data_IF_589921416536
#
_entry.id   IF_589921416536
#
_cell.length_a   1.000
_cell.length_b   1.000
_cell.length_c   1.000
_cell.angle_alpha   90.00
_cell.angle_beta   90.00
_cell.angle_gamma   90.00
#
_symmetry.space_group_name_H-M   'P 1'
#
loop_
_entity.id
_entity.type
_entity.pdbx_description
1 polymer ?
#
# COMPACT_ATOMS: atom_id res chain seq x y z
N UNK A 1 -66.44 -1.52 57.94
CA UNK A 1 -65.74 -2.15 56.00
C UNK A 1 -65.76 -0.35 55.18
N UNK A 2 -65.03 0.28 55.36
CA UNK A 2 -63.72 -0.18 54.26
C UNK A 2 -62.52 0.56 54.07
N UNK A 3 -61.22 0.23 54.20
CA UNK A 3 -60.08 0.10 54.36
C UNK A 3 -59.77 0.93 52.78
N UNK A 4 -58.89 2.31 52.79
CA UNK A 4 -58.35 2.44 51.47
C UNK A 4 -56.57 1.77 51.22
N UNK A 5 -57.55 1.34 49.62
CA UNK A 5 -56.35 0.44 49.16
C UNK A 5 -54.96 1.26 48.58
N UNK A 6 -54.02 0.80 48.85
CA UNK A 6 -52.60 1.27 47.97
C UNK A 6 -52.23 1.18 46.80
N UNK A 7 -52.04 2.15 45.70
CA UNK A 7 -52.35 1.61 44.42
C UNK A 7 -50.26 1.89 44.39
N UNK A 8 -50.25 0.23 44.29
CA UNK A 8 -48.36 0.06 43.61
C UNK A 8 -47.99 0.69 42.33
N UNK A 9 -46.94 1.53 42.81
CA UNK A 9 -46.22 1.99 41.79
C UNK A 9 -45.64 1.07 40.99
N UNK A 10 -46.09 0.91 39.57
CA UNK A 10 -45.61 -0.49 38.84
C UNK A 10 -44.05 0.03 38.25
N UNK A 11 -42.65 0.06 38.96
CA UNK A 11 -41.72 0.52 38.48
C UNK A 11 -40.92 0.44 36.72
N UNK A 12 -41.18 1.61 36.12
CA UNK A 12 -40.18 1.66 35.15
C UNK A 12 -39.36 1.21 34.64
N UNK A 13 -38.51 0.55 35.60
CA UNK A 13 -37.11 0.04 36.00
C UNK A 13 -36.94 -1.08 34.64
N UNK A 14 -37.68 -2.11 34.49
CA UNK A 14 -37.22 -2.85 33.35
C UNK A 14 -37.55 -3.15 31.99
N UNK A 15 -38.03 -1.56 31.80
CA UNK A 15 -38.05 -1.07 30.17
C UNK A 15 -37.08 -0.49 30.15
N UNK A 16 -36.14 0.40 31.41
CA UNK A 16 -35.17 1.12 30.49
C UNK A 16 -33.89 0.14 30.86
N UNK A 17 -33.89 -1.13 31.57
CA UNK A 17 -32.65 -2.31 31.06
C UNK A 17 -32.68 -3.04 29.87
N UNK A 18 -34.31 -3.40 29.10
CA UNK A 18 -34.60 -4.03 28.29
C UNK A 18 -33.82 -2.79 27.16
N UNK A 19 -34.52 -2.22 26.88
CA UNK A 19 -33.59 -0.75 25.95
C UNK A 19 -32.27 -0.80 25.99
N UNK A 20 -31.34 -0.64 27.34
CA UNK A 20 -30.43 -0.53 27.49
C UNK A 20 -29.39 -1.48 26.83
N UNK A 21 -29.94 -2.38 27.19
CA UNK A 21 -29.44 -4.03 26.58
C UNK A 21 -29.20 -4.22 24.94
N UNK A 22 -30.59 -3.42 24.43
CA UNK A 22 -30.91 -3.37 22.76
C UNK A 22 -29.58 -2.70 22.12
N UNK A 23 -29.06 -1.24 22.85
CA UNK A 23 -28.85 -0.50 22.44
C UNK A 23 -26.89 -0.66 22.73
N UNK A 24 -27.16 -1.81 23.59
CA UNK A 24 -25.28 -2.39 23.86
C UNK A 24 -25.17 -3.46 22.65
N UNK A 25 -26.55 -4.30 22.34
CA UNK A 25 -26.25 -5.19 21.51
C UNK A 25 -25.42 -5.08 20.18
N UNK A 26 -26.56 -3.51 20.00
CA UNK A 26 -25.89 -2.65 18.70
C UNK A 26 -24.74 -2.40 18.29
N UNK A 27 -24.45 -1.50 19.29
CA UNK A 27 -23.28 -1.31 19.38
C UNK A 27 -21.98 -2.66 19.29
N UNK A 28 -22.50 -3.56 19.61
CA UNK A 28 -20.95 -4.59 19.42
C UNK A 28 -20.93 -5.52 17.98
N UNK A 29 -22.57 -5.05 17.30
CA UNK A 29 -21.87 -5.09 15.84
C UNK A 29 -21.32 -5.17 14.59
N UNK A 30 -20.10 -3.99 15.30
CA UNK A 30 -19.39 -3.23 14.46
C UNK A 30 -18.07 -3.46 13.85
N UNK A 31 -17.73 -5.06 14.54
CA UNK A 31 -16.58 -4.69 13.99
C UNK A 31 -16.62 -5.76 13.19
N UNK A 32 -17.39 -6.51 12.32
CA UNK A 32 -17.80 -7.47 11.21
C UNK A 32 -17.64 -7.02 10.22
N UNK A 33 -17.65 -5.54 10.00
CA UNK A 33 -17.64 -4.37 8.56
C UNK A 33 -16.67 -4.89 7.92
N UNK A 34 -15.41 -4.90 8.34
CA UNK A 34 -13.78 -4.65 7.70
C UNK A 34 -13.73 -5.86 7.42
N UNK A 35 -13.84 -6.41 6.47
CA UNK A 35 -13.52 -7.87 5.43
C UNK A 35 -12.75 -6.73 4.56
N UNK A 36 -11.65 -7.42 4.35
CA UNK A 36 -10.81 -7.71 3.16
C UNK A 36 -11.51 -7.61 2.01
N UNK A 37 -11.31 -6.89 0.52
CA UNK A 37 -12.35 -7.39 -0.25
C UNK A 37 -12.19 -8.96 -0.53
N UNK A 38 -13.25 -9.60 -0.78
CA UNK A 38 -12.76 -11.25 -1.19
C UNK A 38 -12.29 -11.23 -2.53
N UNK A 39 -11.34 -12.03 -2.52
CA UNK A 39 -10.71 -12.47 -4.02
C UNK A 39 -11.70 -12.99 -5.31
N UNK A 40 -10.83 -12.50 -6.34
CA UNK A 40 -11.92 -12.68 -7.54
C UNK A 40 -11.82 -13.96 -7.51
N UNK A 41 -12.58 -14.54 -8.59
CA UNK A 41 -12.80 -16.06 -8.77
C UNK A 41 -12.64 -16.81 -10.29
N UNK A 42 -13.02 -15.89 -11.30
CA UNK A 42 -12.90 -15.75 -12.43
C UNK A 42 -12.33 -14.88 -12.87
N UNK A 43 -11.34 -14.88 -14.39
CA UNK A 43 -10.56 -13.41 -14.80
C UNK A 43 -11.73 -12.74 -15.47
N UNK A 44 -12.57 -12.93 -15.83
CA UNK A 44 -14.17 -12.59 -16.38
C UNK A 44 -14.43 -11.07 -15.09
N UNK A 45 -14.31 -11.49 -13.48
CA UNK A 45 -14.79 -11.05 -12.90
C UNK A 45 -13.90 -9.42 -12.61
N UNK A 46 -12.44 -10.57 -12.21
CA UNK A 46 -11.49 -9.43 -12.42
C UNK A 46 -11.47 -8.19 -13.60
N UNK A 47 -11.79 -8.50 -14.43
CA UNK A 47 -12.04 -7.49 -15.94
C UNK A 47 -13.12 -6.96 -15.40
N UNK A 48 -14.38 -6.65 -14.94
CA UNK A 48 -15.37 -6.38 -14.76
C UNK A 48 -14.90 -5.56 -13.75
N UNK A 49 -14.31 -5.87 -12.79
CA UNK A 49 -14.13 -5.51 -11.60
C UNK A 49 -12.70 -4.03 -11.65
N UNK A 50 -11.52 -4.17 -12.31
CA UNK A 50 -11.02 -3.98 -12.21
C UNK A 50 -10.17 -2.98 -13.94
N UNK A 51 -10.83 -3.47 -15.20
CA UNK A 51 -10.96 -3.37 -16.28
C UNK A 51 -9.98 -4.06 -17.30
N UNK A 52 -9.11 -3.34 -17.98
CA UNK A 52 -8.35 -4.75 -18.37
C UNK A 52 -6.62 -4.46 -17.95
N UNK A 53 -5.65 -5.40 -17.97
CA UNK A 53 -4.55 -5.63 -17.08
C UNK A 53 -3.40 -4.68 -17.75
N UNK A 54 -2.71 -4.13 -17.05
CA UNK A 54 -1.71 -3.56 -17.64
C UNK A 54 -0.70 -4.06 -18.32
N UNK A 55 -0.45 -5.69 -17.75
CA UNK A 55 0.36 -6.13 -18.52
C UNK A 55 -0.57 -8.31 -18.30
N UNK A 56 -0.64 -9.14 -19.24
CA UNK A 56 -0.66 -10.65 -19.42
C UNK A 56 0.72 -11.06 -19.43
N UNK A 57 1.07 -11.97 -18.30
CA UNK A 57 2.08 -12.89 -18.32
C UNK A 57 1.84 -14.18 -18.75
N UNK A 58 2.27 -14.41 -19.53
CA UNK A 58 2.14 -16.06 -19.69
C UNK A 58 3.23 -16.46 -18.80
N UNK A 59 2.93 -18.02 -17.79
CA UNK A 59 3.64 -19.06 -17.06
C UNK A 59 4.19 -19.96 -17.98
N UNK A 60 4.94 -20.80 -17.61
CA UNK A 60 5.51 -21.58 -18.10
C UNK A 60 4.37 -23.03 -18.19
N UNK A 61 3.71 -23.00 -17.27
CA UNK A 61 2.85 -23.84 -16.36
C UNK A 61 1.61 -23.91 -17.24
N UNK A 62 1.82 -23.15 -17.77
CA UNK A 62 0.33 -22.91 -19.02
C UNK A 62 -0.83 -21.97 -18.37
N UNK A 63 -0.38 -21.17 -16.97
CA UNK A 63 -1.25 -20.35 -16.52
C UNK A 63 -1.00 -19.10 -16.77
N UNK A 64 -1.59 -17.65 -17.21
CA UNK A 64 -1.39 -16.62 -16.75
C UNK A 64 -1.31 -15.89 -15.91
N UNK A 65 -0.87 -14.90 -15.70
CA UNK A 65 -0.87 -13.99 -14.47
C UNK A 65 -1.40 -12.36 -15.42
N UNK A 66 -2.14 -12.21 -15.27
CA UNK A 66 -2.93 -10.74 -15.13
C UNK A 66 -2.38 -9.74 -14.20
N UNK A 67 -1.73 -8.43 -14.50
CA UNK A 67 -1.23 -7.32 -13.88
C UNK A 67 -1.94 -6.12 -13.87
N UNK A 68 -2.07 -5.36 -12.47
CA UNK A 68 -2.80 -4.27 -12.56
C UNK A 68 -2.13 -3.48 -11.79
N UNK A 69 -1.36 -2.90 -12.34
CA UNK A 69 -0.23 -1.72 -11.78
C UNK A 69 -1.04 -0.52 -11.41
N UNK A 70 -0.33 0.29 -10.37
CA UNK A 70 -1.30 1.47 -9.80
C UNK A 70 0.21 2.28 -10.16
N UNK A 71 1.03 2.06 -10.42
CA UNK A 71 2.35 2.65 -10.92
C UNK A 71 2.11 3.69 -12.39
N UNK A 72 2.90 4.81 -12.15
CA UNK A 72 4.09 5.53 -11.23
C UNK A 72 3.58 6.16 -9.95
N UNK A 73 2.10 6.39 -10.13
CA UNK A 73 1.31 7.30 -9.13
C UNK A 73 0.89 6.49 -7.64
N UNK A 74 0.24 5.24 -8.23
CA UNK A 74 0.20 4.33 -6.55
C UNK A 74 1.03 3.72 -6.17
N UNK A 75 0.84 3.09 -5.44
CA UNK A 75 1.57 2.16 -4.48
C UNK A 75 2.00 0.63 -4.00
N UNK A 76 0.57 0.24 -5.49
CA UNK A 76 0.15 -1.65 -5.47
C UNK A 76 0.29 -1.87 -6.91
N UNK A 77 0.56 -2.99 -6.65
CA UNK A 77 0.58 -3.90 -8.23
C UNK A 77 -0.18 -5.66 -8.01
N UNK A 78 -1.45 -5.43 -7.83
CA UNK A 78 -2.31 -6.79 -8.45
C UNK A 78 -2.24 -7.21 -9.12
N UNK A 79 -1.63 -8.89 -8.63
CA UNK A 79 -1.59 -9.63 -9.81
C UNK A 79 -2.68 -10.86 -9.33
N UNK A 80 -2.81 -11.06 -10.50
CA UNK A 80 -4.62 -12.47 -10.26
C UNK A 80 -3.72 -13.46 -11.47
N UNK A 81 -3.68 -14.39 -10.83
CA UNK A 81 -3.09 -15.69 -11.31
C UNK A 81 -4.47 -16.72 -12.12
N UNK A 82 -4.50 -16.82 -13.41
CA UNK A 82 -5.19 -17.31 -13.66
C UNK A 82 -4.74 -19.02 -14.50
N UNK A 83 -6.01 -19.72 -14.77
CA UNK A 83 -5.92 -21.00 -15.72
C UNK A 83 -6.39 -20.72 -16.82
N UNK A 84 -5.96 -22.10 -17.59
CA UNK A 84 -6.21 -21.87 -19.43
C UNK A 84 -7.57 -21.75 -19.22
N UNK A 85 -8.66 -22.13 -18.31
CA UNK A 85 -10.20 -21.90 -18.07
C UNK A 85 -10.33 -20.91 -17.52
N UNK A 86 -9.70 -19.83 -17.23
CA UNK A 86 -9.95 -18.50 -16.27
C UNK A 86 -10.34 -18.53 -14.93
N UNK A 87 -10.05 -19.61 -14.50
CA UNK A 87 -10.26 -19.47 -12.86
C UNK A 87 -9.06 -19.07 -12.35
N UNK A 88 -9.77 -18.65 -11.37
CA UNK A 88 -8.86 -17.53 -10.98
C UNK A 88 -7.79 -18.51 -9.68
N UNK A 89 -6.38 -19.05 -9.53
CA UNK A 89 -5.94 -19.68 -9.04
C UNK A 89 -5.16 -18.98 -7.45
N UNK A 90 -4.60 -17.51 -7.35
CA UNK A 90 -4.05 -17.09 -6.32
C UNK A 90 -4.21 -15.25 -6.94
N UNK A 91 -4.51 -14.58 -5.54
CA UNK A 91 -3.98 -13.15 -6.33
C UNK A 91 -3.17 -12.39 -4.58
N UNK A 92 -2.47 -11.68 -5.61
CA UNK A 92 -1.22 -10.93 -4.08
C UNK A 92 -1.19 -9.56 -4.94
N UNK A 93 -0.20 -9.00 -3.94
CA UNK A 93 0.12 -7.76 -4.07
C UNK A 93 1.57 -8.11 -4.59
N UNK A 94 1.80 -7.38 -5.69
CA UNK A 94 3.52 -7.56 -5.95
C UNK A 94 4.28 -6.77 -5.42
N UNK A 95 3.79 -5.97 -5.13
CA UNK A 95 4.51 -4.71 -3.92
C UNK A 95 4.65 -4.84 -2.52
N UNK A 96 4.15 -5.75 -2.44
CA UNK A 96 4.03 -6.51 -0.81
C UNK A 96 5.48 -6.64 -0.35
N UNK A 97 5.80 -6.38 1.20
CA UNK A 97 7.16 -6.51 1.45
C UNK A 97 7.65 -7.87 1.57
N UNK A 98 7.11 -8.70 1.75
CA UNK A 98 7.29 -10.11 1.81
C UNK A 98 7.63 -10.18 -0.12
N UNK A 99 7.12 -10.10 -1.14
CA UNK A 99 7.45 -10.20 -2.74
C UNK A 99 8.61 -9.56 -3.04
N UNK A 100 8.78 -7.97 -2.24
CA UNK A 100 9.92 -7.11 -2.22
C UNK A 100 10.95 -7.68 -1.85
N UNK A 101 11.27 -8.75 -0.79
CA UNK A 101 12.31 -9.72 -0.24
C UNK A 101 12.52 -10.44 -1.05
N UNK A 102 11.91 -10.46 -2.05
CA UNK A 102 12.29 -11.97 -3.04
C UNK A 102 13.16 -11.53 -3.89
N UNK A 103 13.54 -10.02 -4.18
CA UNK A 103 14.62 -9.75 -5.44
C UNK A 103 15.79 -10.24 -4.44
N UNK A 104 16.29 -10.72 -5.38
CA UNK A 104 17.76 -11.26 -4.80
C UNK A 104 18.93 -10.88 -5.67
N UNK A 105 20.23 -11.09 -5.40
CA UNK A 105 21.12 -10.77 -6.23
C UNK A 105 21.63 -11.85 -7.34
N UNK A 106 21.91 -11.25 -8.77
CA UNK A 106 22.08 -12.59 -9.82
C UNK A 106 20.51 -12.22 -10.18
N UNK A 107 19.61 -12.23 -9.79
CA UNK A 107 18.17 -11.72 -10.65
C UNK A 107 17.99 -10.96 -12.06
N UNK A 108 17.65 -11.34 -12.96
CA UNK A 108 17.59 -10.60 -14.30
C UNK A 108 16.47 -9.41 -13.91
N UNK A 109 16.69 -8.59 -15.06
CA UNK A 109 15.52 -7.41 -15.38
C UNK A 109 13.92 -8.32 -15.39
N UNK A 110 14.28 -9.56 -16.28
CA UNK A 110 12.85 -9.86 -16.50
C UNK A 110 12.26 -10.45 -15.47
N UNK A 111 13.12 -11.45 -14.77
CA UNK A 111 12.68 -11.84 -13.35
C UNK A 111 12.53 -11.01 -12.39
N UNK A 112 12.71 -9.60 -12.17
CA UNK A 112 12.36 -8.59 -11.47
C UNK A 112 10.96 -8.33 -12.03
N UNK A 113 10.76 -7.78 -13.54
CA UNK A 113 9.88 -7.13 -13.87
C UNK A 113 8.66 -8.29 -13.43
N UNK A 114 9.05 -9.99 -13.54
CA UNK A 114 7.41 -10.34 -13.41
C UNK A 114 7.41 -10.68 -11.81
N UNK A 115 8.39 -10.73 -11.20
CA UNK A 115 7.95 -10.42 -9.56
C UNK A 115 7.14 -9.12 -9.04
N UNK A 116 7.73 -8.48 -9.59
CA UNK A 116 6.94 -6.74 -9.09
C UNK A 116 6.26 -6.08 -9.80
N UNK A 117 6.11 -6.62 -11.15
CA UNK A 117 5.04 -5.46 -12.57
C UNK A 117 5.90 -4.63 -12.79
N UNK A 118 5.14 -3.58 -13.02
CA UNK A 118 5.76 -2.24 -14.13
C UNK A 118 6.59 -1.59 -12.50
N UNK A 119 7.35 -1.12 -13.13
CA UNK A 119 7.84 0.33 -12.41
C UNK A 119 7.79 1.39 -12.64
N UNK A 120 8.09 2.25 -11.89
CA UNK A 120 7.51 4.06 -12.21
C UNK A 120 8.95 4.59 -13.03
N UNK A 121 10.25 4.33 -13.04
CA UNK A 121 11.11 4.72 -13.89
C UNK A 121 12.24 3.80 -13.63
N UNK A 122 12.67 4.27 -14.85
CA UNK A 122 14.00 3.59 -14.89
C UNK A 122 15.39 4.87 -15.15
N UNK A 123 16.17 4.43 -14.61
CA UNK A 123 17.48 5.69 -14.76
C UNK A 123 19.02 4.84 -14.57
N UNK A 124 19.95 5.83 -15.54
CA UNK A 124 20.92 4.81 -15.36
C UNK A 124 21.81 6.08 -15.31
N UNK A 125 23.16 5.26 -14.45
CA UNK A 125 23.90 6.46 -13.94
C UNK A 125 25.40 5.79 -14.48
N UNK A 126 25.94 6.76 -14.90
CA UNK A 126 27.14 6.82 -16.02
C UNK A 126 28.34 6.63 -15.06
N UNK A 127 28.47 7.04 -14.08
CA UNK A 127 29.77 6.75 -12.80
C UNK A 127 29.50 5.63 -12.09
N UNK A 128 28.63 5.12 -11.69
CA UNK A 128 28.18 3.24 -11.21
C UNK A 128 28.50 2.37 -12.57
N UNK A 129 28.09 2.85 -13.21
CA UNK A 129 27.55 1.86 -14.07
C UNK A 129 26.56 1.28 -14.14
N UNK A 130 25.36 1.95 -13.02
CA UNK A 130 24.07 1.26 -12.30
C UNK A 130 23.12 1.84 -13.39
N UNK A 131 22.14 0.54 -13.83
CA UNK A 131 20.67 0.68 -14.48
C UNK A 131 20.27 0.41 -13.04
N UNK A 132 18.83 1.96 -12.38
CA UNK A 132 17.98 2.15 -11.38
C UNK A 132 16.65 1.75 -11.84
N UNK A 133 15.91 0.59 -11.09
CA UNK A 133 14.58 0.65 -11.45
C UNK A 133 13.81 1.04 -10.13
N UNK A 134 12.94 1.79 -9.92
CA UNK A 134 12.05 2.11 -9.00
C UNK A 134 10.95 1.81 -8.93
N UNK A 135 10.09 1.18 -7.77
CA UNK A 135 8.19 1.45 -7.54
C UNK A 135 8.33 2.61 -6.01
N UNK A 136 7.07 3.00 -6.22
CA UNK A 136 6.31 3.52 -5.51
C UNK A 136 5.88 2.73 -4.50
N UNK A 137 5.95 2.30 -3.09
CA UNK A 137 5.59 1.71 -2.45
C UNK A 137 4.97 2.10 -1.09
N UNK A 138 4.20 0.80 -0.35
CA UNK A 138 3.15 1.76 0.44
C UNK A 138 4.47 1.87 1.81
N UNK A 139 3.55 3.46 2.33
CA UNK A 139 4.83 3.45 3.42
C UNK A 139 4.37 3.25 4.61
N UNK A 140 4.62 2.43 5.38
CA UNK A 140 4.12 2.16 6.80
C UNK A 140 4.53 3.40 8.03
N UNK A 141 5.45 4.25 7.59
CA UNK A 141 5.65 5.69 8.26
C UNK A 141 4.84 6.69 8.46
N UNK A 142 3.88 7.07 7.75
CA UNK A 142 3.05 7.78 7.70
C UNK A 142 2.50 8.38 6.36
N UNK A 143 1.21 8.98 5.94
CA UNK A 143 1.22 9.22 4.36
C UNK A 143 1.58 10.86 3.83
N UNK A 144 2.75 11.12 4.74
CA UNK A 144 3.43 12.39 4.48
C UNK A 144 4.62 11.94 3.97
N UNK A 145 5.38 11.13 3.40
CA UNK A 145 6.43 10.77 3.22
C UNK A 145 6.21 9.40 2.03
N UNK A 146 7.04 9.58 0.66
CA UNK A 146 6.87 8.65 -0.42
C UNK A 146 8.10 7.71 0.02
N UNK A 147 7.78 6.41 -0.18
CA UNK A 147 8.74 5.15 -0.15
C UNK A 147 8.43 4.99 -1.10
N UNK A 148 10.43 4.98 -1.88
CA UNK A 148 10.81 4.08 -3.48
C UNK A 148 11.40 2.70 -3.30
N UNK A 149 11.01 1.80 -3.66
CA UNK A 149 11.88 0.72 -3.61
C UNK A 149 12.78 0.79 -5.07
N UNK A 150 14.07 0.52 -4.68
CA UNK A 150 14.91 0.82 -6.13
C UNK A 150 15.57 -0.52 -5.80
N UNK A 151 15.71 -0.88 -7.29
CA UNK A 151 16.73 -2.26 -7.76
C UNK A 151 17.71 -1.76 -8.28
N UNK A 152 18.96 -2.53 -8.19
CA UNK A 152 20.26 -1.77 -9.08
C UNK A 152 20.42 -3.14 -9.75
N UNK A 153 21.39 -2.77 -11.27
CA UNK A 153 21.16 -3.79 -11.88
C UNK A 153 22.53 -3.24 -12.86
N UNK A 154 23.42 -3.93 -12.46
CA UNK A 154 24.86 -4.09 -13.73
C UNK A 154 24.74 -5.23 -14.49
N UNK A 155 25.26 -5.17 -15.91
CA UNK A 155 25.13 -6.32 -17.09
C UNK A 155 23.65 -7.06 -16.96
N UNK A 156 22.61 -6.06 -16.14
CA UNK A 156 21.31 -6.78 -16.27
C UNK A 156 20.83 -7.54 -15.69
N UNK A 157 22.19 -7.83 -14.25
CA UNK A 157 21.02 -8.46 -13.26
C UNK A 157 21.87 -7.70 -11.92
N UNK A 158 20.72 -7.88 -11.11
CA UNK A 158 20.74 -7.35 -9.59
C UNK A 158 21.81 -7.19 -9.51
N UNK A 159 22.58 -6.38 -9.12
CA UNK A 159 23.44 -5.86 -7.74
C UNK A 159 23.42 -5.80 -6.17
N UNK A 160 22.38 -4.54 -5.82
CA UNK A 160 21.79 -4.51 -4.45
C UNK A 160 20.17 -3.79 -4.73
N UNK A 161 19.77 -3.69 -3.44
CA UNK A 161 18.06 -3.13 -3.46
C UNK A 161 18.93 -1.78 -2.77
N UNK A 162 17.68 -1.25 -2.87
CA UNK A 162 17.70 -0.22 -1.61
C UNK A 162 16.59 0.93 -1.25
N UNK A 163 16.36 1.17 -0.16
CA UNK A 163 14.97 2.14 0.29
C UNK A 163 15.11 3.83 0.22
N UNK A 164 14.88 4.66 -0.76
CA UNK A 164 14.54 6.01 -0.55
C UNK A 164 13.03 6.67 0.26
N UNK A 165 12.98 7.35 0.92
CA UNK A 165 12.29 8.41 1.49
C UNK A 165 12.49 9.78 0.72
N UNK A 166 11.44 9.99 0.12
CA UNK A 166 10.93 11.24 -0.73
C UNK A 166 9.72 12.25 0.10
N UNK A 167 10.79 13.30 0.84
CA UNK A 167 10.02 13.80 1.90
C UNK A 167 9.40 15.37 0.97
N UNK A 168 7.87 15.50 1.53
CA UNK A 168 7.13 16.27 0.70
C UNK A 168 8.28 17.83 0.60
N UNK A 169 8.48 19.18 0.51
CA UNK A 169 9.28 20.13 0.85
C UNK A 169 7.93 21.26 1.32
N UNK A 170 6.76 20.86 1.37
CA UNK A 170 6.02 21.78 2.26
C UNK A 170 5.72 21.33 3.86
N UNK A 171 6.60 19.93 3.85
CA UNK A 171 6.72 19.50 5.62
C UNK A 171 5.44 19.66 5.98
N UNK A 172 4.65 19.11 6.37
CA UNK A 172 3.76 18.41 7.77
C UNK A 172 5.16 17.79 8.54
N UNK A 173 6.04 18.15 9.06
CA UNK A 173 7.38 17.75 10.13
C UNK A 173 7.46 18.83 10.50
N UNK A 174 7.35 20.30 9.76
CA UNK A 174 7.23 21.79 10.59
C UNK A 174 6.27 22.01 11.34
N UNK A 175 6.22 21.90 12.43
CA UNK A 175 5.06 22.44 12.88
C UNK A 175 4.14 23.63 12.88
N UNK A 176 3.10 24.12 13.46
CA UNK A 176 2.66 25.08 12.87
C UNK A 176 3.40 26.67 12.65
N UNK A 177 4.20 26.36 12.92
CA UNK A 177 5.34 27.94 13.22
C UNK A 177 6.71 27.11 12.87
N UNK A 178 6.76 26.19 11.46
CA UNK A 178 7.75 26.14 10.91
C UNK A 178 9.08 26.13 11.56
N UNK A 179 8.68 25.02 12.56
CA UNK A 179 10.02 24.68 13.36
C UNK A 179 10.03 23.07 13.61
N UNK A 180 11.12 22.38 13.78
CA UNK A 180 10.96 20.68 13.09
C UNK A 180 10.73 20.21 14.67
N UNK A 181 9.92 19.42 14.86
CA UNK A 181 9.43 18.74 15.91
C UNK A 181 10.68 18.22 16.94
N UNK A 182 10.82 17.92 18.03
CA UNK A 182 12.14 17.50 18.32
C UNK A 182 12.13 16.28 18.64
N UNK A 183 11.77 15.20 18.14
CA UNK A 183 12.36 14.08 17.67
C UNK A 183 13.03 13.47 16.72
N UNK A 184 14.39 13.35 17.86
CA UNK A 184 15.43 13.42 17.50
C UNK A 184 15.93 12.47 16.25
N UNK A 185 16.68 12.90 15.20
CA UNK A 185 18.38 12.36 15.08
C UNK A 185 19.27 12.72 14.64
N UNK A 186 20.37 12.24 15.58
CA UNK A 186 21.29 12.94 15.50
C UNK A 186 22.41 13.53 14.50
N UNK A 187 22.63 14.07 14.22
CA UNK A 187 23.46 14.55 13.40
C UNK A 187 23.65 16.15 13.06
N UNK A 188 24.93 16.68 13.60
CA UNK A 188 25.42 18.02 13.89
C UNK A 188 24.93 19.05 12.81
N UNK A 189 24.46 19.83 13.00
CA UNK A 189 23.92 21.51 12.22
C UNK A 189 24.98 21.59 10.51
N UNK A 190 25.08 21.38 9.67
CA UNK A 190 25.34 21.90 8.58
C UNK A 190 25.12 23.15 8.60
N UNK A 191 25.33 24.18 8.02
CA UNK A 191 24.95 25.67 7.79
C UNK A 191 24.44 25.18 6.33
N UNK A 192 22.90 25.73 6.24
CA UNK A 192 22.52 26.16 5.12
C UNK A 192 22.84 25.21 3.90
N UNK A 193 22.15 23.85 3.12
CA UNK A 193 21.89 23.65 2.05
C UNK A 193 20.50 24.42 1.47
N UNK A 194 21.36 25.30 0.24
CA UNK A 194 19.72 26.05 0.14
C UNK A 194 18.85 24.84 -0.42
N UNK A 195 17.53 24.66 -0.75
CA UNK A 195 17.01 24.06 -1.90
C UNK A 195 17.10 23.67 -3.32
N UNK A 196 17.10 22.42 -3.70
CA UNK A 196 17.64 22.25 -4.90
C UNK A 196 16.20 22.85 -5.85
N UNK A 197 16.75 24.16 -6.55
CA UNK A 197 16.01 24.91 -7.41
C UNK A 197 15.41 24.56 -8.73
N UNK A 198 13.96 24.40 -8.85
CA UNK A 198 13.73 24.62 -10.64
C UNK A 198 15.13 24.70 -10.88
N UNK A 199 15.38 23.90 -11.96
CA UNK A 199 16.28 23.93 -13.07
C UNK A 199 15.55 24.21 -14.51
N UNK A 200 15.17 25.28 -14.91
CA UNK A 200 15.08 25.76 -16.06
C UNK A 200 16.09 25.39 -17.04
N UNK A 201 15.72 25.22 -18.19
CA UNK A 201 16.47 25.32 -19.68
C UNK A 201 17.68 25.96 -20.23
N UNK A 202 18.27 25.87 -21.05
CA UNK A 202 19.79 26.32 -21.53
C UNK A 202 20.98 26.12 -20.73
N UNK A 203 22.07 25.60 -21.20
CA UNK A 203 22.40 25.77 -22.57
C UNK A 203 23.66 24.27 -22.43
#
# INVERSE_FOLDING_TARGET
MDAPSTAAARSARPWLFALLLVVCTSILGGCAAFAPPRPFTTEAEALAARGEPTRRWQNEDGTTTLEYATQPYGHTCLMVQVDAGGIVLRQWDALDGDNLARVTKGMTRDEVSRLLGQHRSEQFFKLSGEEVWDWNIRNEYGASIATLFNVHFIDGKVVRTSQTYVYPPDGAMWGPWGHPYPFGYPYPLHPRFHGYGYWPYWW
#
